data_IF_042981628366
#
_entry.id   IF_042981628366
#
_cell.length_a   1.000
_cell.length_b   1.000
_cell.length_c   1.000
_cell.angle_alpha   90.00
_cell.angle_beta   90.00
_cell.angle_gamma   90.00
#
_symmetry.space_group_name_H-M   'P 1'
#
loop_
_entity.id
_entity.type
_entity.pdbx_description
1 polymer ?
#
# COMPACT_ATOMS: atom_id res chain seq x y z
N UNK A 1 -2.96 -2.48 -0.31
CA UNK A 1 -1.96 -3.00 -1.31
C UNK A 1 -1.68 -2.86 -2.31
N UNK A 2 -2.92 -2.02 -3.11
CA UNK A 2 -2.84 -1.47 -4.11
C UNK A 2 -1.59 -0.28 -4.76
N UNK A 3 -1.29 0.61 -3.39
CA UNK A 3 -0.96 1.86 -3.41
C UNK A 3 0.85 0.94 -3.72
N UNK A 4 0.76 -0.03 -2.67
CA UNK A 4 2.39 -1.08 -2.69
C UNK A 4 3.05 -1.41 -3.96
N UNK A 5 1.49 -2.04 -4.84
CA UNK A 5 1.90 -2.64 -5.67
C UNK A 5 2.53 -1.95 -7.04
N UNK A 6 1.37 -0.16 -7.19
CA UNK A 6 1.88 0.61 -7.68
C UNK A 6 3.29 1.00 -7.55
N UNK A 7 4.05 1.15 -6.04
CA UNK A 7 4.99 1.92 -5.95
C UNK A 7 6.22 0.73 -5.46
N UNK A 8 6.09 -0.20 -4.89
CA UNK A 8 7.15 -1.17 -5.17
C UNK A 8 7.62 -0.88 -3.90
N UNK A 9 8.55 0.82 -3.54
CA UNK A 9 9.30 0.73 -2.50
C UNK A 9 9.15 2.28 -2.10
N UNK A 10 8.60 2.27 -1.13
CA UNK A 10 8.20 3.95 -0.68
C UNK A 10 9.21 4.01 0.76
N UNK A 11 9.20 5.40 1.06
CA UNK A 11 10.04 5.85 2.74
C UNK A 11 8.17 6.30 3.38
N UNK A 12 8.47 6.00 4.93
CA UNK A 12 7.48 5.63 5.61
C UNK A 12 6.55 7.00 5.47
N UNK A 13 6.88 7.91 5.83
CA UNK A 13 6.76 9.55 6.25
C UNK A 13 5.84 9.74 4.61
N UNK A 14 6.39 9.65 3.30
CA UNK A 14 5.98 9.62 2.14
C UNK A 14 4.48 8.60 2.27
N UNK A 15 4.46 7.35 2.28
CA UNK A 15 3.14 6.34 2.05
C UNK A 15 2.08 6.20 2.73
N UNK A 16 2.22 7.55 4.35
CA UNK A 16 1.38 7.72 5.50
C UNK A 16 0.92 8.64 4.77
N UNK A 17 1.95 9.71 4.73
CA UNK A 17 0.76 10.97 3.61
C UNK A 17 -0.06 10.59 2.93
N UNK A 18 0.53 10.08 1.90
CA UNK A 18 -0.27 9.54 0.51
C UNK A 18 -2.04 9.11 0.51
N UNK A 19 -1.39 7.85 1.52
CA UNK A 19 -2.58 6.81 2.06
C UNK A 19 -3.87 8.02 2.98
N UNK A 20 -2.96 8.86 4.30
CA UNK A 20 -4.23 9.19 4.82
C UNK A 20 -4.63 10.35 3.55
N UNK A 21 -3.95 10.88 2.82
CA UNK A 21 -4.66 12.22 1.90
C UNK A 21 -6.07 11.29 0.81
N UNK A 22 -5.53 10.13 0.46
CA UNK A 22 -6.59 9.23 -0.42
C UNK A 22 -7.89 8.43 0.47
N UNK A 23 -7.35 8.43 1.74
CA UNK A 23 -8.26 7.80 2.78
C UNK A 23 -9.21 8.87 3.11
N UNK A 24 -8.90 10.15 3.70
CA UNK A 24 -9.71 11.65 3.29
C UNK A 24 -10.49 11.98 1.91
N UNK A 25 -9.78 11.55 1.05
CA UNK A 25 -10.79 11.41 -0.48
C UNK A 25 -11.94 11.02 -0.55
N UNK A 26 -11.55 9.81 -0.33
CA UNK A 26 -12.47 8.45 -0.14
C UNK A 26 -13.59 8.94 0.72
N UNK A 27 -13.05 9.41 1.78
CA UNK A 27 -14.35 9.94 2.67
C UNK A 27 -15.39 10.73 2.47
N UNK A 28 -15.06 12.18 1.72
CA UNK A 28 -14.92 13.53 0.58
C UNK A 28 -16.31 12.89 -0.50
N UNK A 29 -15.82 11.66 -1.21
CA UNK A 29 -16.25 11.20 -2.26
C UNK A 29 -18.10 10.51 -1.62
N UNK A 30 -17.74 10.06 -0.31
CA UNK A 30 -18.89 8.93 0.18
C UNK A 30 -18.47 7.67 0.09
N UNK A 31 -17.42 7.17 -0.87
CA UNK A 31 -16.77 6.04 -1.00
C UNK A 31 -16.57 4.76 0.20
N UNK A 32 -15.57 5.83 1.17
CA UNK A 32 -15.57 5.34 2.45
C UNK A 32 -16.32 6.02 3.77
N UNK A 33 -17.11 4.85 4.51
CA UNK A 33 -17.58 5.91 5.87
C UNK A 33 -16.31 5.64 6.78
N UNK A 34 -15.80 6.56 7.60
CA UNK A 34 -15.05 6.86 8.78
C UNK A 34 -15.76 7.75 9.75
N UNK A 35 -15.25 7.05 11.06
CA UNK A 35 -15.64 7.47 12.17
C UNK A 35 -15.45 8.96 12.74
N UNK A 36 -14.00 8.74 13.17
CA UNK A 36 -13.41 10.01 12.99
C UNK A 36 -12.67 10.54 12.40
N UNK A 37 -12.84 12.00 11.41
CA UNK A 37 -12.11 12.31 10.39
C UNK A 37 -11.04 13.46 11.16
N UNK A 38 -10.22 12.31 11.83
CA UNK A 38 -8.56 13.21 12.51
C UNK A 38 -7.53 12.49 12.02
N UNK A 39 -6.63 13.40 11.47
CA UNK A 39 -4.86 12.49 10.74
C UNK A 39 -4.51 12.00 11.76
N UNK A 40 -4.36 12.08 13.05
CA UNK A 40 -3.77 10.80 14.53
C UNK A 40 -4.32 9.83 14.42
N UNK A 41 -5.58 9.85 14.11
CA UNK A 41 -7.07 8.89 14.08
C UNK A 41 -6.42 8.09 12.73
N UNK A 42 -6.43 8.63 11.62
CA UNK A 42 -5.86 7.53 10.35
C UNK A 42 -4.73 7.29 10.78
N UNK A 43 -3.88 7.89 10.75
CA UNK A 43 -2.09 7.42 10.24
C UNK A 43 -2.29 6.22 11.42
N UNK A 44 -2.48 6.30 12.74
CA UNK A 44 -2.96 5.10 13.31
C UNK A 44 -2.95 3.86 12.88
N UNK A 45 -4.42 3.58 12.36
CA UNK A 45 -5.13 2.77 11.72
C UNK A 45 -4.69 2.55 10.48
N UNK A 46 -3.58 3.16 9.95
CA UNK A 46 -3.09 3.12 8.28
C UNK A 46 -1.38 2.36 9.18
N UNK A 47 -0.93 2.73 9.89
CA UNK A 47 -0.04 1.91 10.43
C UNK A 47 0.05 0.44 10.78
N UNK A 48 -1.10 0.68 11.41
CA UNK A 48 -1.84 -1.20 12.27
C UNK A 48 -1.75 -1.83 11.48
N UNK A 49 -2.27 -1.28 9.95
CA UNK A 49 -2.61 -1.89 8.70
C UNK A 49 -1.50 -2.21 7.83
N UNK A 50 -0.45 -1.02 7.63
CA UNK A 50 0.50 -1.71 7.10
C UNK A 50 1.02 -2.51 8.39
N UNK A 51 1.61 -2.64 9.27
CA UNK A 51 2.12 -3.79 10.12
C UNK A 51 1.60 -5.04 10.16
N UNK A 52 0.36 -4.96 10.19
CA UNK A 52 -0.55 -6.56 9.60
C UNK A 52 0.16 -6.66 8.65
N UNK A 53 0.23 -5.93 7.16
CA UNK A 53 1.21 -6.43 5.94
C UNK A 53 2.27 -6.66 6.01
N UNK A 54 3.51 -5.96 6.92
CA UNK A 54 4.35 -6.58 7.22
C UNK A 54 4.01 -8.03 7.84
N UNK A 55 3.73 -8.33 9.06
CA UNK A 55 3.57 -9.13 9.88
C UNK A 55 2.91 -10.32 8.78
N UNK A 56 2.21 -10.23 7.82
CA UNK A 56 2.04 -11.66 6.89
C UNK A 56 2.95 -11.77 5.70
N UNK A 57 4.20 -10.83 5.45
CA UNK A 57 5.28 -11.21 4.69
C UNK A 57 4.90 -10.76 3.83
N UNK A 58 3.60 -9.21 3.09
CA UNK A 58 3.52 -8.67 1.86
C UNK A 58 4.35 -7.53 1.93
N UNK A 59 4.57 -6.84 2.92
CA UNK A 59 5.73 -6.23 3.07
C UNK A 59 7.07 -6.55 3.91
N UNK A 60 8.06 -5.67 3.40
CA UNK A 60 9.53 -5.72 4.09
C UNK A 60 9.64 -4.17 4.60
N UNK A 61 10.15 -4.04 6.10
CA UNK A 61 10.59 -2.77 6.73
C UNK A 61 11.60 -2.82 6.95
N UNK A 62 12.75 -1.95 6.34
CA UNK A 62 14.31 -1.41 6.47
C UNK A 62 14.52 -0.25 6.18
N UNK A 63 14.79 0.48 7.15
CA UNK A 63 15.39 2.03 8.25
C UNK A 63 14.21 2.83 7.34
N UNK A 64 12.83 3.28 7.44
CA UNK A 64 12.02 4.22 7.11
C UNK A 64 11.45 3.78 5.84
N UNK A 65 11.77 2.74 5.36
CA UNK A 65 10.89 2.11 3.98
C UNK A 65 10.43 1.01 4.03
N UNK A 66 9.27 1.34 3.17
CA UNK A 66 7.97 -0.23 3.18
C UNK A 66 8.34 -0.61 1.56
N UNK A 67 8.94 -1.83 1.65
CA UNK A 67 9.29 -2.43 0.42
C UNK A 67 8.10 -3.72 0.11
N UNK A 68 7.73 -3.49 -1.06
CA UNK A 68 6.96 -5.41 -1.47
C UNK A 68 7.98 -6.23 -1.22
N UNK A 69 7.45 -7.24 -0.33
CA UNK A 69 8.24 -8.40 -0.29
C UNK A 69 8.84 -9.43 -1.43
N UNK A 70 9.84 -9.95 -1.38
CA UNK A 70 10.78 -9.99 -2.56
C UNK A 70 10.06 -11.27 -3.41
N UNK A 71 9.14 -12.24 -2.80
CA UNK A 71 8.31 -13.09 -3.34
C UNK A 71 7.34 -12.71 -4.11
N UNK A 72 6.52 -11.62 -3.99
CA UNK A 72 5.56 -10.76 -4.53
C UNK A 72 6.83 -10.31 -5.81
N UNK A 73 7.61 -9.22 -5.82
CA UNK A 73 8.61 -8.56 -6.29
C UNK A 73 8.65 -9.84 -7.48
N UNK A 74 9.03 -10.66 -7.19
CA UNK A 74 9.52 -11.80 -8.25
C UNK A 74 8.29 -12.41 -8.60
N UNK A 75 7.52 -13.04 -8.69
CA UNK A 75 5.83 -13.08 -9.25
C UNK A 75 5.31 -12.08 -9.98
N UNK A 76 5.82 -10.78 -9.61
CA UNK A 76 5.07 -9.56 -10.53
C UNK A 76 6.45 -9.31 -12.20
N UNK A 77 7.37 -9.58 -11.87
CA UNK A 77 8.43 -9.49 -12.34
C UNK A 77 8.13 -10.88 -13.28
N UNK A 78 7.95 -11.94 -13.10
CA UNK A 78 7.49 -12.54 -13.94
C UNK A 78 6.43 -12.84 -15.11
N UNK A 79 5.25 -12.21 -14.28
CA UNK A 79 3.73 -12.01 -14.98
C UNK A 79 3.93 -10.80 -15.79
N UNK A 80 4.77 -9.27 -15.84
CA UNK A 80 4.44 -8.56 -16.16
C UNK A 80 6.27 -8.40 -16.91
N UNK A 81 7.05 -9.38 -17.09
CA UNK A 81 7.71 -9.12 -17.47
C UNK A 81 9.17 -7.67 -17.43
N UNK A 82 8.56 -6.60 -16.48
CA UNK A 82 8.68 -5.68 -16.29
C UNK A 82 8.09 -5.48 -14.83
N UNK A 83 8.69 -4.83 -13.91
CA UNK A 83 8.98 -4.32 -12.37
C UNK A 83 8.53 -2.85 -12.13
N UNK A 84 8.12 -1.87 -13.23
CA UNK A 84 7.69 -0.34 -13.31
C UNK A 84 7.37 0.03 -12.23
N UNK A 85 7.97 1.09 -11.08
CA UNK A 85 7.53 1.62 -10.31
C UNK A 85 6.25 2.72 -11.17
N UNK A 86 5.11 3.29 -10.34
CA UNK A 86 4.27 4.12 -10.54
C UNK A 86 2.99 3.24 -11.58
N UNK A 87 3.44 2.30 -12.24
CA UNK A 87 2.57 1.90 -12.91
C UNK A 87 1.59 0.83 -12.42
N UNK A 88 0.37 1.25 -12.34
CA UNK A 88 -0.83 0.39 -11.54
C UNK A 88 -1.21 -1.07 -11.93
N UNK A 89 -0.75 -1.92 -10.86
CA UNK A 89 -1.20 -3.47 -11.12
C UNK A 89 -2.19 -3.58 -10.25
N UNK A 90 -3.23 -3.73 -10.95
CA UNK A 90 -4.64 -4.77 -9.96
C UNK A 90 -4.86 -5.62 -9.53
N UNK A 91 -5.20 -5.82 -7.70
CA UNK A 91 -5.43 -7.16 -7.13
C UNK A 91 -6.25 -8.16 -7.35
N UNK A 92 -7.06 -7.80 -8.11
CA UNK A 92 -7.99 -8.64 -8.50
C UNK A 92 -7.15 -9.26 -10.40
N UNK A 93 -6.45 -8.79 -10.97
CA UNK A 93 -6.11 -9.46 -11.88
C UNK A 93 -4.54 -10.15 -11.46
N UNK A 94 -3.92 -9.97 -10.05
CA UNK A 94 -2.93 -10.72 -9.33
C UNK A 94 -3.57 -11.90 -8.90
N UNK A 95 -5.10 -12.08 -8.51
CA UNK A 95 -5.50 -13.20 -7.18
C UNK A 95 -5.88 -13.89 -8.09
N UNK A 96 -7.09 -13.67 -9.31
CA UNK A 96 -7.49 -14.19 -10.49
C UNK A 96 -6.92 -15.20 -11.79
N UNK A 97 -5.84 -15.61 -10.97
CA UNK A 97 -5.03 -16.24 -11.89
C UNK A 97 -4.62 -17.31 -11.00
#
# INVERSE_FOLDING_TARGET
MEYFLKNISVGEIVAVIDLREEVKKKIRSGELTYGEIDDAVIERDLLTIITSLIKRGFLEYNMGVFNLAGWIRDYLKKKYKSLDPGVSKSLEKIVND
#
